data_IF_201130415569
#
_entry.id   IF_201130415569
#
_cell.length_a   1.000
_cell.length_b   1.000
_cell.length_c   1.000
_cell.angle_alpha   90.00
_cell.angle_beta   90.00
_cell.angle_gamma   90.00
#
_symmetry.space_group_name_H-M   'P 1'
#
loop_
_entity.id
_entity.type
_entity.pdbx_description
1 polymer ?
#
# COMPACT_ATOMS: atom_id res chain seq x y z
N UNK A 1 15.25 -16.09 -20.77
CA UNK A 1 14.18 -16.11 -19.72
C UNK A 1 14.49 -15.08 -19.23
N UNK A 2 13.55 -14.54 -18.28
CA UNK A 2 13.78 -13.16 -17.67
C UNK A 2 14.27 -13.20 -16.50
N UNK A 3 15.04 -12.66 -15.73
CA UNK A 3 15.83 -12.92 -14.62
C UNK A 3 15.83 -11.94 -13.88
N UNK A 4 15.08 -11.13 -14.00
CA UNK A 4 15.39 -9.57 -13.41
C UNK A 4 13.86 -9.05 -12.65
N UNK A 5 12.90 -9.93 -12.83
CA UNK A 5 11.60 -10.03 -12.39
C UNK A 5 11.37 -10.52 -10.86
N UNK A 6 11.37 -10.36 -9.80
CA UNK A 6 10.93 -10.06 -8.33
C UNK A 6 10.43 -9.80 -7.69
N UNK A 7 9.41 -10.18 -7.32
CA UNK A 7 8.43 -9.39 -6.02
C UNK A 7 8.82 -10.26 -4.64
N UNK A 8 9.15 -9.52 -3.72
CA UNK A 8 8.54 -9.97 -2.49
C UNK A 8 7.89 -8.98 -1.52
N UNK A 9 7.03 -9.75 -0.45
CA UNK A 9 6.45 -9.50 0.63
C UNK A 9 6.79 -9.76 2.01
N UNK A 10 7.12 -8.84 2.79
CA UNK A 10 7.58 -8.84 4.10
C UNK A 10 7.16 -8.29 5.31
N UNK A 11 6.62 -8.32 6.63
CA UNK A 11 6.39 -8.01 7.51
C UNK A 11 7.33 -6.85 7.66
N UNK A 12 7.22 -5.41 7.74
CA UNK A 12 8.36 -4.60 7.99
C UNK A 12 8.54 -4.10 9.05
N UNK A 13 9.57 -4.12 9.70
CA UNK A 13 9.80 -3.24 11.39
C UNK A 13 9.57 -1.89 11.38
N UNK A 14 9.46 -1.32 10.29
CA UNK A 14 9.25 0.64 10.00
C UNK A 14 8.10 0.26 10.43
N UNK A 15 7.97 2.16 11.64
CA UNK A 15 6.88 2.76 11.78
C UNK A 15 6.33 3.45 10.46
N UNK A 16 5.58 3.66 9.91
CA UNK A 16 5.00 4.66 8.76
C UNK A 16 3.65 5.71 9.30
N UNK A 17 3.75 6.44 8.11
CA UNK A 17 2.63 7.43 8.67
C UNK A 17 2.61 8.09 7.07
N UNK A 18 1.22 8.29 6.96
CA UNK A 18 0.45 9.14 5.88
C UNK A 18 -0.07 10.09 6.51
N UNK A 19 0.66 11.30 5.73
CA UNK A 19 -0.70 12.68 5.72
C UNK A 19 -0.86 13.01 4.82
N UNK A 20 -1.81 13.92 4.84
CA UNK A 20 -2.41 14.38 3.61
C UNK A 20 -3.12 15.97 3.96
N UNK A 21 -2.51 16.99 3.27
CA UNK A 21 -3.18 18.29 3.54
C UNK A 21 -3.31 18.56 5.35
N UNK A 22 -1.97 17.98 5.92
CA UNK A 22 -2.30 18.38 7.60
C UNK A 22 -2.77 17.27 8.32
N UNK A 23 -3.34 16.44 7.43
CA UNK A 23 -4.15 15.26 8.81
C UNK A 23 -3.44 13.90 8.12
N UNK A 24 -3.46 13.20 9.38
CA UNK A 24 -2.56 11.91 9.46
C UNK A 24 -4.26 10.60 8.59
N UNK A 25 -3.92 10.28 7.68
CA UNK A 25 -4.71 9.55 7.32
C UNK A 25 -4.64 7.72 7.56
N UNK A 26 -3.37 7.86 7.93
CA UNK A 26 -2.63 6.18 8.62
C UNK A 26 -1.66 6.24 9.47
N UNK A 27 -1.23 5.27 10.31
CA UNK A 27 -0.38 5.24 10.54
C UNK A 27 -0.36 3.52 11.51
N UNK A 28 1.30 3.01 11.15
CA UNK A 28 1.13 1.47 11.28
C UNK A 28 2.80 1.49 11.61
N UNK A 29 2.78 0.68 12.70
CA UNK A 29 4.05 -0.10 13.02
C UNK A 29 4.19 -1.63 12.51
N UNK A 30 3.40 -2.01 11.67
CA UNK A 30 3.15 -3.27 11.12
C UNK A 30 2.53 -3.30 9.53
N UNK A 31 3.54 -2.54 8.80
CA UNK A 31 3.31 -2.33 7.46
C UNK A 31 3.52 -3.39 7.00
N UNK A 32 3.16 -4.23 5.67
CA UNK A 32 3.78 -5.05 5.04
C UNK A 32 4.72 -4.30 3.77
N UNK A 33 5.81 -4.86 3.69
CA UNK A 33 7.06 -3.94 1.97
C UNK A 33 7.07 -4.96 1.33
N UNK A 34 6.66 -4.71 0.25
CA UNK A 34 6.25 -4.74 -0.99
C UNK A 34 7.71 -4.68 -1.77
N UNK A 35 8.63 -5.64 -1.81
CA UNK A 35 9.92 -5.12 -3.11
C UNK A 35 9.83 -5.40 -4.59
N UNK A 36 9.82 -4.67 -5.65
CA UNK A 36 9.57 -5.41 -6.75
C UNK A 36 10.92 -4.72 -7.77
N UNK A 37 11.69 -5.84 -8.36
CA UNK A 37 12.26 -5.47 -9.14
C UNK A 37 12.49 -3.86 -9.92
N UNK A 38 13.36 -3.19 -10.38
CA UNK A 38 13.22 -2.03 -11.04
C UNK A 38 12.22 -1.00 -10.03
N UNK A 39 11.33 -1.27 -8.94
CA UNK A 39 10.46 0.11 -8.50
C UNK A 39 10.66 0.46 -6.90
N UNK A 40 10.39 1.21 -6.50
CA UNK A 40 10.49 1.71 -5.11
C UNK A 40 10.01 0.78 -3.90
N UNK A 41 10.26 0.73 -3.33
CA UNK A 41 9.69 -0.23 -2.05
C UNK A 41 7.66 0.32 -1.88
N UNK A 42 7.44 -0.12 -1.19
CA UNK A 42 5.87 0.31 -1.12
C UNK A 42 5.35 -0.30 0.11
N UNK A 43 4.62 0.36 0.60
CA UNK A 43 4.30 -0.08 2.26
C UNK A 43 2.24 -0.70 2.15
N UNK A 44 2.35 -1.36 1.97
CA UNK A 44 0.64 -1.83 2.30
C UNK A 44 0.32 -2.28 4.11
N UNK A 45 -0.53 -1.51 4.35
CA UNK A 45 -1.13 -0.92 5.43
C UNK A 45 -2.09 -1.72 6.06
N UNK A 46 -2.56 -2.35 7.18
CA UNK A 46 -3.46 -3.10 7.31
C UNK A 46 -4.85 -1.90 7.40
N UNK A 47 -5.84 -2.16 6.82
CA UNK A 47 -7.33 -1.32 6.75
C UNK A 47 -7.64 -0.73 8.51
N UNK A 48 -7.40 -1.40 9.43
CA UNK A 48 -7.44 -0.88 11.20
C UNK A 48 -6.47 0.18 11.26
N UNK A 49 -5.40 0.35 10.40
CA UNK A 49 -4.21 1.46 10.83
C UNK A 49 -4.18 2.58 9.28
N UNK A 50 -5.54 2.85 9.04
CA UNK A 50 -6.06 3.57 8.32
C UNK A 50 -7.38 3.89 8.30
N UNK A 51 -7.44 5.48 8.28
CA UNK A 51 -8.73 6.18 8.54
C UNK A 51 -9.27 5.82 7.14
N UNK A 52 -9.92 4.38 6.80
CA UNK A 52 -10.71 4.16 5.55
C UNK A 52 -12.17 5.45 6.15
N UNK A 53 -12.67 5.82 6.91
CA UNK A 53 -14.18 6.72 7.02
C UNK A 53 -13.96 7.99 6.17
N UNK A 54 -12.46 8.35 6.00
CA UNK A 54 -12.31 9.64 5.39
C UNK A 54 -12.32 9.38 3.57
N UNK A 55 -12.29 7.91 2.80
CA UNK A 55 -11.68 7.30 1.97
C UNK A 55 -13.11 7.11 1.04
N UNK A 56 -13.35 7.21 -0.21
CA UNK A 56 -14.23 7.29 -1.09
C UNK A 56 -13.66 6.63 -2.03
N UNK A 57 -14.43 5.43 -2.35
CA UNK A 57 -14.12 4.48 -3.33
C UNK A 57 -14.56 5.22 -4.73
N UNK A 58 -13.51 4.65 -5.65
CA UNK A 58 -13.30 5.54 -6.77
C UNK A 58 -13.57 4.63 -7.58
N UNK A 59 -13.79 4.60 -9.10
CA UNK A 59 -14.62 3.59 -10.08
C UNK A 59 -13.30 3.47 -11.03
N UNK A 60 -11.87 3.78 -10.88
CA UNK A 60 -11.17 3.51 -11.25
C UNK A 60 -10.58 2.05 -10.99
N UNK A 61 -9.73 1.53 -11.32
CA UNK A 61 -9.27 0.19 -11.97
C UNK A 61 -8.23 0.13 -12.64
N UNK A 62 -6.77 -0.58 -12.25
CA UNK A 62 -6.29 -0.80 -12.73
C UNK A 62 -5.86 -1.98 -12.49
N UNK A 63 -5.16 -2.70 -13.92
CA UNK A 63 -4.38 -4.32 -13.40
C UNK A 63 -3.18 -4.41 -13.67
N UNK A 64 -2.80 -5.48 -12.85
CA UNK A 64 -1.53 -5.33 -12.90
C UNK A 64 -0.57 -6.97 -13.22
N UNK A 65 0.03 -7.56 -13.77
CA UNK A 65 -0.10 -9.01 -14.56
C UNK A 65 0.61 -9.37 -13.63
N UNK A 66 1.56 -9.20 -12.59
CA UNK A 66 2.13 -9.93 -11.63
C UNK A 66 1.15 -9.40 -10.06
N UNK A 67 0.66 -8.75 -10.13
CA UNK A 67 -0.51 -8.45 -9.00
C UNK A 67 -2.20 -8.65 -8.69
N UNK A 68 -2.49 -8.51 -9.94
CA UNK A 68 -3.75 -8.42 -10.15
C UNK A 68 -4.56 -7.33 -10.70
N UNK A 69 -5.62 -7.21 -10.13
CA UNK A 69 -6.77 -5.87 -9.97
C UNK A 69 -6.78 -4.89 -9.25
N UNK A 70 -5.93 -3.50 -9.08
CA UNK A 70 -6.50 -2.56 -8.32
C UNK A 70 -7.59 -1.94 -8.21
N UNK A 71 -8.25 -1.85 -6.80
CA UNK A 71 -9.16 -1.00 -6.47
C UNK A 71 -8.63 0.64 -6.09
N UNK A 72 -9.16 1.68 -5.98
CA UNK A 72 -8.86 2.77 -5.42
C UNK A 72 -10.21 3.53 -4.96
N UNK A 73 -9.20 4.58 -3.90
CA UNK A 73 -10.21 5.40 -3.01
C UNK A 73 -9.57 6.57 -3.71
N UNK A 74 -10.46 7.89 -3.00
CA UNK A 74 -10.23 9.06 -3.43
C UNK A 74 -10.10 9.98 -1.52
N UNK A 75 -10.01 11.54 -1.86
CA UNK A 75 -9.71 11.99 -1.06
C UNK A 75 -11.12 13.17 -1.79
N UNK A 76 -11.24 14.23 -1.17
CA UNK A 76 -12.10 15.52 -2.13
C UNK A 76 -11.40 15.96 -2.39
N UNK A 77 -9.91 16.67 -2.10
CA UNK A 77 -8.70 16.81 -2.96
C UNK A 77 -7.76 15.73 -3.62
N UNK A 78 -8.28 14.80 -3.48
CA UNK A 78 -7.14 14.12 -4.48
C UNK A 78 -7.99 12.89 -4.79
N UNK A 79 -7.61 12.14 -5.98
CA UNK A 79 -8.47 11.20 -6.74
C UNK A 79 -7.54 10.12 -6.57
N UNK A 80 -7.75 9.09 -5.99
CA UNK A 80 -7.05 7.95 -6.30
C UNK A 80 -6.26 7.90 -5.68
N UNK A 81 -5.79 8.26 -4.47
CA UNK A 81 -4.88 8.75 -3.53
C UNK A 81 -4.45 7.26 -3.07
N UNK A 82 -5.34 6.17 -3.02
CA UNK A 82 -5.19 4.76 -2.30
C UNK A 82 -5.31 3.74 -3.01
N UNK A 83 -5.03 2.76 -2.97
CA UNK A 83 -5.11 1.74 -3.41
C UNK A 83 -5.01 0.25 -3.04
N UNK A 84 -5.68 -0.78 -3.07
CA UNK A 84 -5.57 -2.20 -2.64
C UNK A 84 -5.79 -3.06 -3.51
N UNK A 85 -5.52 -4.55 -3.59
CA UNK A 85 -5.52 -5.77 -4.01
C UNK A 85 -6.75 -6.56 -3.46
N UNK A 86 -8.30 -6.75 -3.60
CA UNK A 86 -8.85 -7.21 -3.47
C UNK A 86 -8.95 -8.50 -3.36
N UNK A 87 -8.27 -9.06 -4.48
CA UNK A 87 -8.00 -10.71 -4.84
C UNK A 87 -6.63 -10.76 -5.58
N UNK A 88 -5.55 -10.58 -4.79
CA UNK A 88 -4.14 -10.42 -5.30
C UNK A 88 -3.57 -11.66 -5.82
N UNK A 89 -2.79 -12.18 -6.59
CA UNK A 89 -2.68 -13.61 -7.06
C UNK A 89 -1.53 -13.60 -6.10
N UNK A 90 -1.49 -14.74 -6.13
CA UNK A 90 -1.30 -15.83 -5.09
C UNK A 90 0.48 -15.55 -4.75
N UNK A 91 1.28 -15.25 -5.24
CA UNK A 91 2.59 -15.04 -5.29
C UNK A 91 2.46 -13.46 -4.19
N UNK A 92 1.73 -12.83 -4.34
CA UNK A 92 1.50 -11.76 -3.20
C UNK A 92 0.34 -11.32 -2.40
N UNK A 93 -0.03 -12.94 -1.70
CA UNK A 93 -1.02 -12.91 -1.10
C UNK A 93 -1.66 -12.17 -0.04
N UNK A 94 -0.44 -12.09 0.41
CA UNK A 94 -0.27 -11.26 1.59
C UNK A 94 -0.97 -10.31 1.96
N UNK A 95 -0.93 -9.67 0.46
CA UNK A 95 -1.26 -7.68 0.62
C UNK A 95 -2.83 -7.36 0.83
N UNK A 96 -3.57 -8.97 0.32
CA UNK A 96 -4.99 -8.65 -0.01
C UNK A 96 -5.75 -7.82 1.17
N UNK A 97 -6.44 -6.84 0.73
CA UNK A 97 -7.47 -5.71 1.17
C UNK A 97 -6.18 -4.77 1.98
N UNK A 98 -4.99 -5.22 2.02
CA UNK A 98 -3.98 -3.73 2.79
C UNK A 98 -4.06 -2.78 1.48
N UNK A 99 -3.96 -1.62 2.39
CA UNK A 99 -3.81 -0.13 1.47
C UNK A 99 -2.48 0.05 1.12
N UNK A 100 -2.39 1.02 0.04
CA UNK A 100 -1.01 1.11 -0.34
C UNK A 100 -1.42 3.07 -1.01
N UNK A 101 -0.52 3.80 -0.44
CA UNK A 101 -0.49 5.50 -0.56
C UNK A 101 0.63 5.73 -1.74
N UNK A 102 0.88 6.42 -2.10
CA UNK A 102 1.58 6.75 -3.11
C UNK A 102 3.34 7.72 -2.12
N UNK A 103 2.77 8.06 -1.32
CA UNK A 103 3.54 8.80 -0.51
C UNK A 103 2.85 8.17 1.19
N UNK A 104 4.48 8.24 1.25
CA UNK A 104 4.34 7.38 3.10
C UNK A 104 5.84 8.07 3.77
N UNK A 105 5.74 8.55 4.50
CA UNK A 105 6.47 8.85 5.64
C UNK A 105 7.08 7.86 6.26
N UNK A 106 8.32 7.12 6.93
CA UNK A 106 8.87 5.96 7.59
C UNK A 106 9.43 6.89 8.42
N UNK A 107 8.28 7.36 10.13
CA UNK A 107 9.27 7.74 10.42
C UNK A 107 10.04 7.22 11.47
N UNK A 108 10.42 5.83 11.55
CA UNK A 108 11.36 5.07 12.19
C UNK A 108 11.38 3.60 12.05
N UNK A 109 12.27 3.31 12.98
CA UNK A 109 12.21 1.55 13.10
C UNK A 109 12.00 1.62 14.84
N UNK A 110 11.72 0.17 15.14
CA UNK A 110 11.21 0.47 16.72
C UNK A 110 13.25 0.05 17.07
N UNK A 111 13.03 0.85 18.70
CA UNK A 111 14.06 0.55 19.09
C UNK A 111 14.47 -0.97 18.80
N UNK A 112 16.25 -0.96 18.66
CA UNK A 112 16.51 -2.49 18.61
C UNK A 112 16.89 -2.56 19.88
#
# INVERSE_FOLDING_TARGET
>A
MSKGHVITVEQSDARVRVVHGGQVLAESDRPLVLRETGCPPRYYLPPEDVRTDLLTPSPTHTVCPFKGTASYWSLPDAADLVWAYPEPKEDVAAIKDHLCFYEVEVVGTPAA
#
